data_IF_744167011552
#
_entry.id   IF_744167011552
#
_cell.length_a   1.000
_cell.length_b   1.000
_cell.length_c   1.000
_cell.angle_alpha   90.00
_cell.angle_beta   90.00
_cell.angle_gamma   90.00
#
_symmetry.space_group_name_H-M   'P 1'
#
loop_
_entity.id
_entity.type
_entity.pdbx_description
1 polymer ?
#
# COMPACT_ATOMS: atom_id res chain seq x y z
N UNK A 1 1.23 28.57 31.22
CA UNK A 1 1.75 28.65 30.25
C UNK A 1 0.86 27.65 28.87
N UNK A 2 0.44 28.07 27.84
CA UNK A 2 -0.16 27.64 26.56
C UNK A 2 1.11 26.98 25.64
N UNK A 3 1.10 25.47 25.41
CA UNK A 3 1.91 24.97 24.36
C UNK A 3 1.51 25.90 23.20
N UNK A 4 2.83 25.82 22.71
CA UNK A 4 2.74 26.58 21.31
C UNK A 4 2.61 25.43 20.32
N UNK A 5 1.78 24.94 20.32
CA UNK A 5 1.27 23.51 18.67
C UNK A 5 1.73 24.37 17.88
N UNK A 6 2.91 23.47 17.28
CA UNK A 6 3.94 24.07 15.84
C UNK A 6 2.76 23.15 14.94
N UNK A 7 2.13 23.39 14.11
CA UNK A 7 1.04 23.31 13.40
C UNK A 7 1.85 23.61 12.06
N UNK A 8 2.93 22.75 11.72
CA UNK A 8 3.60 22.45 10.91
C UNK A 8 3.14 22.13 9.44
N UNK A 9 2.86 23.11 7.97
CA UNK A 9 2.21 23.25 7.05
C UNK A 9 2.44 22.19 6.46
N UNK A 10 3.96 21.31 6.70
CA UNK A 10 4.10 20.12 5.94
C UNK A 10 4.02 18.78 7.03
N UNK A 11 3.50 18.02 6.02
CA UNK A 11 3.80 16.76 6.89
C UNK A 11 4.52 15.54 5.44
N UNK A 12 4.63 14.45 6.78
CA UNK A 12 5.71 13.27 5.80
C UNK A 12 4.43 12.21 5.71
N UNK A 13 4.35 12.22 4.41
CA UNK A 13 3.08 11.24 3.77
C UNK A 13 3.74 9.59 3.77
N UNK A 14 4.64 8.79 4.67
CA UNK A 14 5.17 8.20 4.27
C UNK A 14 4.25 6.88 4.97
N UNK A 15 4.04 5.53 3.42
CA UNK A 15 2.89 4.94 3.36
C UNK A 15 3.24 3.76 4.38
N UNK A 16 2.25 3.71 5.50
CA UNK A 16 2.03 2.40 6.33
C UNK A 16 1.17 1.56 5.59
N UNK A 17 1.46 0.22 5.54
CA UNK A 17 0.50 -0.88 4.84
C UNK A 17 0.92 -2.59 5.30
N UNK A 18 -0.64 -2.21 5.78
CA UNK A 18 -0.92 -3.95 6.40
C UNK A 18 -1.99 -4.67 5.98
N UNK A 19 -1.68 -6.09 6.11
CA UNK A 19 -2.41 -6.97 5.37
C UNK A 19 -2.96 -7.52 6.47
N UNK A 20 -4.29 -7.78 6.45
CA UNK A 20 -5.02 -8.57 7.27
C UNK A 20 -4.83 -8.21 9.19
N UNK A 21 -4.27 -6.53 9.25
CA UNK A 21 -3.88 -6.18 10.20
C UNK A 21 -2.31 -6.23 10.71
N UNK A 22 -1.42 -6.81 9.95
CA UNK A 22 0.02 -6.90 10.27
C UNK A 22 0.74 -6.23 9.07
N UNK A 23 1.35 -5.18 9.54
CA UNK A 23 2.30 -3.92 9.28
C UNK A 23 3.57 -4.85 8.41
N UNK A 24 3.22 -4.49 7.34
CA UNK A 24 4.36 -4.96 6.14
C UNK A 24 4.96 -4.12 5.98
N UNK A 25 6.49 -4.07 6.44
CA UNK A 25 7.75 -2.76 6.04
C UNK A 25 8.21 -2.52 4.45
N UNK A 26 7.98 -4.58 3.29
CA UNK A 26 8.19 -4.15 2.43
C UNK A 26 7.35 -3.72 1.52
N UNK A 27 6.22 -3.69 1.83
CA UNK A 27 5.12 -3.44 0.79
C UNK A 27 4.78 -1.83 1.27
N UNK A 28 5.38 -1.24 1.85
CA UNK A 28 5.48 0.62 2.19
C UNK A 28 6.75 1.46 1.48
N UNK A 29 7.82 0.20 1.87
CA UNK A 29 9.42 0.76 1.32
C UNK A 29 8.79 0.49 -0.44
N UNK A 30 8.14 -0.45 -1.09
CA UNK A 30 8.13 -0.96 -2.69
C UNK A 30 7.28 -0.39 -2.95
N UNK A 31 6.36 0.47 -2.77
CA UNK A 31 4.92 1.21 -3.39
C UNK A 31 5.64 1.98 -3.95
N UNK A 32 5.34 1.66 -5.69
CA UNK A 32 5.14 2.71 -6.23
C UNK A 32 4.23 3.94 -7.11
N UNK A 33 2.96 3.63 -6.73
CA UNK A 33 2.16 4.00 -6.80
C UNK A 33 0.85 3.78 -6.28
N UNK A 34 0.34 4.96 -5.77
CA UNK A 34 -1.30 4.67 -4.61
C UNK A 34 -2.01 5.57 -5.31
N UNK A 35 -3.56 5.16 -5.91
CA UNK A 35 -4.72 6.17 -6.25
C UNK A 35 -6.03 5.26 -5.21
N UNK A 36 -6.17 6.18 -4.21
CA UNK A 36 -7.83 6.25 -3.89
C UNK A 36 -8.83 6.56 -4.12
N UNK A 37 -9.46 6.67 -5.06
CA UNK A 37 -10.82 6.72 -5.27
C UNK A 37 -11.90 6.71 -4.80
N UNK A 38 -12.71 7.86 -4.35
CA UNK A 38 -14.25 7.85 -3.83
C UNK A 38 -14.92 8.05 -4.27
N UNK A 39 -16.22 7.55 -4.76
CA UNK A 39 -17.53 8.02 -5.45
C UNK A 39 -18.44 8.33 -4.41
N UNK A 40 -19.34 9.35 -5.21
CA UNK A 40 -20.37 9.67 -4.46
C UNK A 40 -20.94 8.68 -3.90
N UNK A 41 -21.31 7.73 -4.61
CA UNK A 41 -21.84 6.18 -4.46
C UNK A 41 -21.60 5.15 -3.19
N UNK A 42 -21.01 5.39 -2.24
CA UNK A 42 -20.34 5.14 -1.18
C UNK A 42 -19.17 3.72 -1.26
N UNK A 43 -18.87 3.37 -2.27
CA UNK A 43 -17.54 2.41 -2.91
C UNK A 43 -16.40 3.31 -3.09
N UNK A 44 -15.55 3.01 -1.88
CA UNK A 44 -13.97 3.22 -2.63
C UNK A 44 -13.43 2.31 -3.31
N UNK A 45 -12.31 2.72 -4.26
CA UNK A 45 -11.66 1.66 -4.62
C UNK A 45 -10.01 2.26 -4.59
N UNK A 46 -8.95 1.56 -4.56
CA UNK A 46 -8.00 1.65 -4.28
C UNK A 46 -7.27 0.68 -5.43
N UNK A 47 -6.09 1.31 -5.98
CA UNK A 47 -5.09 0.97 -6.72
C UNK A 47 -3.70 1.18 -6.18
N UNK A 48 -3.24 0.29 -5.86
CA UNK A 48 -1.86 0.36 -5.31
C UNK A 48 -0.75 -0.75 -6.11
N UNK A 49 0.39 0.08 -6.38
CA UNK A 49 1.74 -0.86 -7.36
C UNK A 49 2.77 -0.61 -6.53
N UNK A 50 3.36 -2.06 -6.52
CA UNK A 50 4.22 -2.46 -5.56
C UNK A 50 5.54 -2.89 -6.89
N UNK A 51 6.94 -2.04 -6.50
CA UNK A 51 7.82 -3.23 -7.24
C UNK A 51 7.67 -4.66 -6.77
N UNK A 52 7.63 -5.51 -7.59
CA UNK A 52 7.69 -6.70 -7.06
C UNK A 52 8.81 -7.89 -7.99
N UNK A 53 10.23 -7.33 -7.76
CA UNK A 53 11.25 -8.18 -8.43
C UNK A 53 12.31 -7.61 -7.45
N UNK A 54 12.91 -8.65 -6.16
CA UNK A 54 13.67 -7.85 -5.34
C UNK A 54 14.35 -9.28 -4.70
N UNK A 55 15.38 -8.81 -3.50
CA UNK A 55 16.21 -9.50 -2.89
C UNK A 55 15.01 -10.49 -2.05
N UNK A 56 15.15 -12.15 -2.37
CA UNK A 56 14.96 -13.26 -1.44
C UNK A 56 16.09 -13.83 -0.75
N UNK A 57 16.24 -13.67 0.02
CA UNK A 57 17.32 -15.00 0.89
C UNK A 57 18.68 -13.84 0.70
N UNK A 58 19.28 -15.14 -1.06
CA UNK A 58 20.44 -15.04 -1.43
C UNK A 58 20.16 -14.83 -3.12
N UNK A 59 19.21 -14.82 -3.42
CA UNK A 59 18.94 -14.75 -4.88
C UNK A 59 18.36 -13.85 -5.33
N UNK A 60 17.75 -13.23 -6.26
CA UNK A 60 16.66 -11.96 -6.77
C UNK A 60 15.48 -12.76 -6.87
N UNK A 61 14.58 -12.73 -7.04
CA UNK A 61 13.15 -12.72 -7.61
C UNK A 61 11.96 -12.27 -7.05
N UNK A 62 10.50 -13.02 -7.26
CA UNK A 62 9.06 -12.12 -7.69
C UNK A 62 8.52 -12.23 -5.93
N UNK A 63 8.90 -11.09 -5.21
CA UNK A 63 8.66 -11.08 -4.36
C UNK A 63 6.96 -11.53 -3.52
N UNK A 64 6.28 -11.26 -4.03
CA UNK A 64 4.73 -11.47 -4.22
C UNK A 64 3.87 -12.49 -4.89
N UNK A 65 4.25 -12.98 -5.65
CA UNK A 65 3.24 -14.08 -6.78
C UNK A 65 3.13 -15.38 -6.14
N UNK A 66 3.94 -15.67 -4.56
CA UNK A 66 3.60 -17.05 -4.00
C UNK A 66 2.25 -16.50 -3.25
N UNK A 67 1.39 -15.17 -3.18
CA UNK A 67 0.34 -15.27 -2.62
C UNK A 67 0.19 -15.12 -1.24
N UNK A 68 1.18 -15.53 -0.08
CA UNK A 68 1.28 -15.59 1.00
C UNK A 68 1.20 -14.20 1.71
N UNK A 69 1.68 -12.88 1.15
CA UNK A 69 1.36 -11.35 1.37
C UNK A 69 -0.23 -11.17 0.69
N UNK A 70 -0.13 -10.91 -0.34
CA UNK A 70 -0.70 -10.13 -1.13
C UNK A 70 -1.72 -11.39 -2.16
N UNK A 71 -2.88 -11.42 -1.60
CA UNK A 71 -3.66 -12.35 -1.67
C UNK A 71 -5.50 -11.70 -1.86
N UNK A 72 -6.36 -12.87 -2.96
CA UNK A 72 -7.82 -12.44 -2.78
C UNK A 72 -8.36 -12.34 -1.39
N UNK A 73 -9.19 -11.16 -1.21
CA UNK A 73 -10.07 -11.49 -0.08
C UNK A 73 -9.49 -10.85 1.50
N UNK A 74 -7.99 -10.56 1.18
CA UNK A 74 -7.06 -9.71 2.31
C UNK A 74 -7.65 -8.79 2.34
N UNK A 75 -7.29 -8.40 4.03
CA UNK A 75 -7.71 -6.80 4.16
C UNK A 75 -6.62 -6.27 3.65
N UNK A 76 -6.60 -5.31 3.39
CA UNK A 76 -5.34 -4.25 3.05
C UNK A 76 -5.96 -3.31 3.20
N UNK A 77 -4.91 -2.48 4.57
CA UNK A 77 -5.00 -1.14 5.14
C UNK A 77 -4.02 -0.07 5.10
N UNK A 78 -4.07 1.06 4.40
CA UNK A 78 -3.07 2.10 4.08
C UNK A 78 -3.47 3.24 4.89
N UNK A 79 -2.15 3.52 5.47
CA UNK A 79 -1.99 4.97 6.34
C UNK A 79 -1.10 5.73 5.55
N UNK A 80 -1.55 6.79 5.92
CA UNK A 80 0.10 7.72 5.52
C UNK A 80 0.70 8.54 6.40
N UNK A 81 1.87 8.58 6.96
CA UNK A 81 1.84 9.71 7.72
C UNK A 81 3.12 8.75 9.04
N UNK A 82 3.73 9.38 9.90
CA UNK A 82 4.39 8.48 10.81
C UNK A 82 3.24 8.39 12.46
N UNK A 83 3.45 7.51 13.01
CA UNK A 83 2.45 7.43 14.51
C UNK A 83 3.01 8.41 15.31
N UNK A 84 2.57 8.90 16.16
CA UNK A 84 1.33 8.47 16.14
C UNK A 84 0.06 9.18 15.53
N UNK A 85 0.71 10.23 14.45
CA UNK A 85 -0.44 11.49 13.54
C UNK A 85 -0.58 10.59 12.35
N UNK A 86 -0.57 9.18 11.98
CA UNK A 86 -1.16 8.83 10.95
C UNK A 86 -2.52 8.74 10.40
N UNK A 87 -2.52 9.07 9.20
CA UNK A 87 -3.98 9.25 8.83
C UNK A 87 -4.45 7.92 8.14
N UNK A 88 -5.82 7.10 8.10
CA UNK A 88 -6.31 6.05 7.24
C UNK A 88 -6.42 6.67 6.02
N UNK A 89 -6.11 6.12 4.64
CA UNK A 89 -6.24 6.98 3.75
C UNK A 89 -7.15 5.46 2.70
N UNK A 90 -7.03 4.75 3.26
CA UNK A 90 -8.00 3.18 2.88
C UNK A 90 -8.13 1.70 3.65
N UNK A 91 -9.41 1.10 3.56
CA UNK A 91 -9.63 0.37 4.41
C UNK A 91 -10.14 -0.85 3.67
N UNK A 92 -9.79 -1.66 3.06
CA UNK A 92 -10.97 -2.88 2.11
C UNK A 92 -10.13 -4.16 1.77
N UNK A 93 -10.50 -4.70 0.56
CA UNK A 93 -10.16 -6.10 0.37
C UNK A 93 -10.31 -6.16 -0.98
N UNK A 94 -8.79 -6.81 -1.28
CA UNK A 94 -7.59 -7.29 -2.64
C UNK A 94 -8.89 -8.11 -3.17
N UNK A 95 -9.48 -7.38 -4.14
CA UNK A 95 -10.37 -7.77 -5.41
C UNK A 95 -9.35 -8.35 -6.61
N UNK A 96 -8.39 -7.48 -7.13
CA UNK A 96 -7.81 -8.34 -8.24
C UNK A 96 -6.44 -8.26 -8.05
N UNK A 97 -5.60 -9.17 -8.58
CA UNK A 97 -4.24 -8.57 -8.60
C UNK A 97 -4.03 -8.49 -10.35
N UNK A 98 -2.82 -7.53 -10.64
CA UNK A 98 -2.18 -7.67 -12.15
C UNK A 98 -0.86 -7.43 -11.77
N UNK A 99 0.08 -8.04 -12.50
CA UNK A 99 0.91 -8.23 -12.75
C UNK A 99 1.62 -7.49 -14.23
N UNK A 100 2.51 -6.74 -13.82
CA UNK A 100 3.27 -6.10 -15.03
C UNK A 100 4.78 -6.03 -15.63
N UNK A 101 4.81 -6.23 -16.50
CA UNK A 101 6.07 -6.85 -16.76
C UNK A 101 6.30 -5.77 -18.56
N UNK A 102 6.78 -4.77 -17.83
CA UNK A 102 7.42 -3.58 -18.97
C UNK A 102 8.40 -4.19 -19.85
N UNK A 103 8.89 -3.88 -20.78
CA UNK A 103 9.37 -3.95 -21.89
C UNK A 103 10.86 -3.47 -21.47
N UNK A 104 11.10 -2.82 -20.95
CA UNK A 104 11.92 -1.75 -19.88
C UNK A 104 11.34 -1.55 -18.70
N UNK A 105 12.30 -2.20 -17.58
CA UNK A 105 12.37 -1.43 -16.26
C UNK A 105 11.96 -3.17 -15.06
N UNK A 106 11.53 -2.82 -13.93
CA UNK A 106 11.83 -3.71 -13.23
C UNK A 106 9.90 -4.32 -13.24
N UNK A 107 9.82 -6.05 -12.89
CA UNK A 107 8.45 -5.82 -13.01
C UNK A 107 7.87 -5.47 -11.68
N UNK A 108 6.30 -5.19 -12.05
CA UNK A 108 5.53 -4.68 -10.59
C UNK A 108 4.25 -5.47 -10.20
N UNK A 109 3.84 -5.43 -9.40
CA UNK A 109 2.64 -5.93 -8.98
C UNK A 109 1.16 -4.84 -8.46
N UNK A 110 0.40 -4.67 -9.33
CA UNK A 110 -0.95 -3.79 -8.86
C UNK A 110 -2.13 -5.22 -8.22
N UNK A 111 -2.32 -4.32 -7.36
CA UNK A 111 -3.47 -4.52 -5.93
C UNK A 111 -4.33 -3.64 -6.16
N UNK A 112 -5.54 -4.17 -6.71
CA UNK A 112 -6.83 -3.73 -6.86
C UNK A 112 -7.64 -3.99 -5.74
N UNK A 113 -8.41 -3.11 -5.04
CA UNK A 113 -8.74 -3.52 -3.33
C UNK A 113 -10.46 -2.26 -3.56
N UNK A 114 -11.31 -2.86 -3.15
CA UNK A 114 -12.60 -2.03 -2.41
C UNK A 114 -12.96 -1.73 -1.41
N UNK A 115 -13.48 -0.84 -1.07
CA UNK A 115 -14.10 -0.86 0.93
C UNK A 115 -15.22 -2.05 1.24
N UNK A 116 -15.71 -2.45 0.47
CA UNK A 116 -16.87 -3.23 0.60
C UNK A 116 -17.34 -4.84 -0.13
#
# INVERSE_FOLDING_TARGET
MSENRENSAFYTARPQIAIDGEINSGLGLGLLALEVRETRDGLASCEATFTNWGPIGRSLDFLYFRRDILDFGKNITIRLGELPNDKLVFNGRIMALEAVFPQAGSPALCVLADDR
#
